data_IF_311707673594
#
_entry.id   IF_311707673594
#
_cell.length_a   1.000
_cell.length_b   1.000
_cell.length_c   1.000
_cell.angle_alpha   90.00
_cell.angle_beta   90.00
_cell.angle_gamma   90.00
#
_symmetry.space_group_name_H-M   'P 1'
#
loop_
_entity.id
_entity.type
_entity.pdbx_description
1 polymer ?
#
# COMPACT_ATOMS: atom_id res chain seq x y z
N UNK A 1 -4.68 27.53 30.62
CA UNK A 1 -5.56 27.08 29.37
C UNK A 1 -5.35 25.66 30.32
N UNK A 2 -7.01 25.00 30.51
CA UNK A 2 -7.16 23.74 31.59
C UNK A 2 -6.67 22.48 31.07
N UNK A 3 -6.31 22.05 31.62
CA UNK A 3 -4.95 20.63 31.87
C UNK A 3 -5.85 19.40 30.98
N UNK A 4 -7.04 19.35 30.83
CA UNK A 4 -8.29 18.98 29.79
C UNK A 4 -7.67 18.69 28.34
N UNK A 5 -7.33 19.98 27.88
CA UNK A 5 -7.17 20.13 26.79
C UNK A 5 -6.11 20.17 26.16
N UNK A 6 -4.68 20.04 26.52
CA UNK A 6 -3.57 20.12 26.60
C UNK A 6 -3.53 18.60 26.68
N UNK A 7 -4.38 17.68 27.31
CA UNK A 7 -4.45 16.25 27.26
C UNK A 7 -5.20 16.27 26.28
N UNK A 8 -6.10 16.49 25.30
CA UNK A 8 -6.68 16.24 24.17
C UNK A 8 -5.42 15.90 22.98
N UNK A 9 -4.99 17.40 23.15
CA UNK A 9 -4.14 17.39 21.85
C UNK A 9 -2.94 16.71 21.82
N UNK A 10 -2.09 16.63 23.04
CA UNK A 10 -1.25 15.19 23.10
C UNK A 10 -1.52 13.88 22.36
N UNK A 11 -3.03 13.20 22.99
CA UNK A 11 -3.62 11.97 22.79
C UNK A 11 -3.60 12.65 21.05
N UNK A 12 -4.67 13.29 20.46
CA UNK A 12 -4.97 12.90 19.32
C UNK A 12 -3.33 13.31 18.20
N UNK A 13 -2.18 13.93 18.95
CA UNK A 13 -1.27 13.74 17.74
C UNK A 13 -0.54 12.80 18.20
N UNK A 14 -0.28 11.99 19.33
CA UNK A 14 0.02 10.66 19.44
C UNK A 14 -0.61 9.81 18.38
N UNK A 15 -2.17 9.65 18.38
CA UNK A 15 -2.90 8.83 16.85
C UNK A 15 -1.91 9.11 15.86
N UNK A 16 -1.77 10.40 15.46
CA UNK A 16 -2.14 10.63 14.46
C UNK A 16 -0.63 10.18 13.97
N UNK A 17 0.59 9.96 14.72
CA UNK A 17 2.04 9.71 14.23
C UNK A 17 1.91 8.31 13.95
N UNK A 18 1.26 7.54 14.84
CA UNK A 18 0.77 6.13 15.01
C UNK A 18 -0.22 5.44 13.57
N UNK A 19 -0.89 6.31 13.20
CA UNK A 19 -1.32 6.08 12.07
C UNK A 19 -0.38 6.51 11.01
N UNK A 20 -0.22 7.28 11.12
CA UNK A 20 1.20 7.42 9.69
C UNK A 20 1.59 6.24 9.71
N UNK A 21 2.60 5.83 11.23
CA UNK A 21 3.81 4.76 10.99
C UNK A 21 3.21 3.48 10.54
N UNK A 22 1.78 3.53 10.70
CA UNK A 22 1.24 2.66 9.79
C UNK A 22 0.79 2.71 8.44
N UNK A 23 0.11 3.11 8.08
CA UNK A 23 0.38 3.78 6.49
C UNK A 23 1.61 3.29 5.68
N UNK A 24 2.46 4.47 6.91
CA UNK A 24 4.02 4.27 5.54
C UNK A 24 4.66 2.72 5.25
N UNK A 25 4.46 2.18 7.00
CA UNK A 25 4.80 0.69 7.16
C UNK A 25 4.04 -0.06 5.92
N UNK A 26 2.76 0.03 5.83
CA UNK A 26 2.02 -0.92 5.05
C UNK A 26 2.22 -0.83 3.04
N UNK A 27 2.46 0.83 3.33
CA UNK A 27 3.07 1.19 1.52
C UNK A 27 4.53 0.10 1.40
N UNK A 28 5.19 0.38 2.33
CA UNK A 28 6.43 -0.02 2.06
C UNK A 28 6.28 -1.48 2.00
N UNK A 29 5.54 -2.16 2.32
CA UNK A 29 5.36 -3.32 2.35
C UNK A 29 4.72 -3.78 0.81
N UNK A 30 3.54 -3.22 0.77
CA UNK A 30 3.34 -3.06 -0.53
C UNK A 30 3.89 -2.94 -1.75
N UNK A 31 4.67 -2.23 -1.51
CA UNK A 31 5.65 -1.71 -2.66
C UNK A 31 6.98 -2.93 -2.92
N UNK A 32 7.22 -3.72 -1.38
CA UNK A 32 8.18 -4.87 -1.42
C UNK A 32 7.63 -5.38 -2.25
N UNK A 33 5.96 -6.20 -2.35
CA UNK A 33 5.28 -6.94 -2.49
C UNK A 33 4.88 -7.13 -4.25
N UNK A 34 4.87 -5.61 -5.03
CA UNK A 34 4.46 -5.57 -6.01
C UNK A 34 6.03 -5.91 -7.02
N UNK A 35 7.30 -5.14 -6.44
CA UNK A 35 8.97 -5.61 -7.10
C UNK A 35 8.99 -6.79 -7.20
N UNK A 36 8.64 -7.67 -6.12
CA UNK A 36 8.77 -9.08 -5.81
C UNK A 36 8.29 -9.90 -7.21
N UNK A 37 6.69 -9.51 -6.86
CA UNK A 37 5.97 -9.95 -8.39
C UNK A 37 6.33 -9.64 -9.15
N UNK A 38 6.81 -8.61 -9.64
CA UNK A 38 7.27 -8.24 -10.83
C UNK A 38 8.58 -8.83 -11.32
N UNK A 39 9.74 -9.42 -10.85
CA UNK A 39 10.77 -10.56 -10.44
C UNK A 39 10.79 -11.75 -11.00
N UNK A 40 8.86 -12.17 -10.02
CA UNK A 40 8.95 -13.68 -10.60
C UNK A 40 8.60 -13.67 -12.04
N UNK A 41 8.96 -15.13 -12.63
CA UNK A 41 8.54 -15.76 -13.98
C UNK A 41 7.28 -15.61 -14.38
N UNK A 42 7.23 -15.48 -15.67
CA UNK A 42 5.44 -14.82 -16.35
C UNK A 42 4.48 -15.93 -16.18
N UNK A 43 4.79 -17.22 -16.51
CA UNK A 43 3.67 -18.17 -14.90
C UNK A 43 2.88 -17.95 -13.86
N UNK A 44 3.78 -17.29 -13.19
CA UNK A 44 3.36 -16.93 -11.94
C UNK A 44 2.30 -15.24 -11.96
N UNK A 45 3.28 -14.43 -12.78
CA UNK A 45 2.45 -13.33 -13.25
C UNK A 45 1.37 -13.03 -13.85
N UNK A 46 1.07 -14.28 -14.89
CA UNK A 46 0.06 -14.34 -15.26
C UNK A 46 -1.04 -15.26 -14.75
N UNK A 47 -0.73 -15.79 -13.99
CA UNK A 47 -2.02 -17.00 -12.47
C UNK A 47 -1.98 -16.05 -11.26
N UNK A 48 -2.02 -14.94 -10.90
CA UNK A 48 -2.48 -14.41 -10.21
C UNK A 48 -2.89 -12.97 -10.06
N UNK A 49 -3.63 -12.31 -9.35
CA UNK A 49 -3.97 -11.02 -9.66
C UNK A 49 -3.04 -10.28 -8.83
N UNK A 50 -3.21 -8.93 -9.01
CA UNK A 50 -1.56 -8.27 -8.10
C UNK A 50 -2.39 -7.73 -6.44
N UNK A 51 -3.86 -7.84 -6.60
CA UNK A 51 -4.60 -7.72 -5.54
C UNK A 51 -4.40 -8.75 -4.62
N UNK A 52 -4.67 -10.51 -5.13
CA UNK A 52 -5.16 -11.30 -4.40
C UNK A 52 -3.51 -11.78 -3.87
N UNK A 53 -2.64 -11.69 -4.55
CA UNK A 53 -0.70 -11.54 -4.57
C UNK A 53 -0.54 -10.75 -3.16
N UNK A 54 -0.47 -9.34 -3.05
CA UNK A 54 -0.62 -8.15 -1.82
C UNK A 54 -1.46 -9.00 -0.65
N UNK A 55 -2.52 -9.65 -0.93
CA UNK A 55 -3.82 -9.92 0.22
C UNK A 55 -3.57 -11.07 0.78
N UNK A 56 -2.70 -11.71 0.30
CA UNK A 56 -2.45 -13.19 0.54
C UNK A 56 -0.99 -13.59 1.31
N UNK A 57 -0.37 -11.82 1.28
CA UNK A 57 1.14 -11.83 2.00
C UNK A 57 1.36 -10.81 2.67
N UNK A 58 -0.01 -10.25 3.20
CA UNK A 58 -0.12 -8.89 4.13
C UNK A 58 -1.52 -9.25 4.83
N UNK A 59 -1.11 -8.36 5.93
CA UNK A 59 -2.37 -8.29 6.82
C UNK A 59 -3.60 -7.18 6.27
N UNK A 60 -2.83 -6.70 5.40
CA UNK A 60 -4.08 -5.61 4.58
C UNK A 60 -4.93 -5.72 4.47
N UNK A 61 -6.52 -5.20 4.42
CA UNK A 61 -7.76 -5.11 4.23
C UNK A 61 -7.57 -5.28 2.78
N UNK A 62 -8.78 -5.97 1.94
CA UNK A 62 -9.32 -5.80 0.38
C UNK A 62 -9.32 -4.27 -0.48
N UNK A 63 -10.14 -4.00 0.42
CA UNK A 63 -10.37 -2.57 0.62
C UNK A 63 -9.21 -1.19 0.49
N UNK A 64 -8.21 -1.45 1.22
CA UNK A 64 -7.25 -0.88 1.50
C UNK A 64 -6.39 -0.75 0.30
N UNK A 65 -5.64 -2.20 -0.12
CA UNK A 65 -5.14 -2.96 -1.22
C UNK A 65 -5.33 -2.05 -3.00
N UNK A 66 -7.11 -2.30 -2.94
CA UNK A 66 -8.12 -2.05 -3.92
C UNK A 66 -8.01 -0.12 -4.35
N UNK A 67 -7.68 0.59 -3.13
CA UNK A 67 -7.34 1.74 -3.13
C UNK A 67 -6.00 2.21 -3.68
N UNK A 68 -4.95 1.90 -2.67
CA UNK A 68 -3.68 2.13 -3.35
C UNK A 68 -3.63 1.82 -4.56
N UNK A 69 -4.33 0.28 -4.81
CA UNK A 69 -3.35 0.02 -6.20
C UNK A 69 -4.18 0.93 -7.31
N UNK A 70 -5.50 1.27 -7.37
CA UNK A 70 -6.26 2.91 -7.92
C UNK A 70 -5.30 3.72 -8.12
N UNK A 71 -4.69 4.76 -6.91
CA UNK A 71 -3.90 5.37 -6.66
C UNK A 71 -2.71 5.22 -7.70
N UNK A 72 -1.81 4.42 -7.43
CA UNK A 72 -1.15 3.99 -8.38
C UNK A 72 -1.00 3.83 -9.62
N UNK A 73 -2.35 3.36 -10.05
CA UNK A 73 -2.77 3.16 -11.70
C UNK A 73 -3.30 4.84 -11.84
N UNK A 74 -3.73 5.31 -10.83
CA UNK A 74 -4.00 7.09 -11.45
C UNK A 74 -2.21 7.38 -11.76
N UNK A 75 -1.94 7.32 -10.79
CA UNK A 75 -0.68 8.01 -11.41
C UNK A 75 0.38 7.13 -12.03
N UNK A 76 0.10 6.43 -12.94
CA UNK A 76 0.81 5.79 -13.77
C UNK A 76 1.88 5.18 -13.43
N UNK A 77 2.38 4.75 -12.06
CA UNK A 77 3.04 4.09 -11.09
C UNK A 77 3.31 2.64 -11.89
N UNK A 78 1.72 2.04 -12.21
CA UNK A 78 1.76 0.81 -12.50
C UNK A 78 0.89 0.53 -13.72
N UNK A 79 0.98 -0.51 -14.60
CA UNK A 79 -0.11 -1.07 -15.57
C UNK A 79 -0.65 -2.57 -15.32
N UNK A 80 -1.35 -2.39 -15.49
CA UNK A 80 -2.18 -3.99 -14.79
C UNK A 80 -3.45 -4.20 -16.15
N UNK A 81 -3.47 -5.28 -16.34
CA UNK A 81 -4.78 -5.85 -17.32
C UNK A 81 -5.05 -7.26 -17.20
N UNK A 82 -6.76 -7.39 -17.20
CA UNK A 82 -7.13 -7.79 -16.40
C UNK A 82 -6.62 -8.62 -14.61
N UNK A 83 -6.31 -7.53 -14.34
CA UNK A 83 -5.95 -7.15 -12.80
C UNK A 83 -4.55 -7.69 -12.61
N UNK A 84 -3.68 -8.25 -13.63
CA UNK A 84 -2.15 -8.54 -13.56
C UNK A 84 -1.54 -7.84 -13.96
N UNK A 85 0.07 -7.93 -13.32
CA UNK A 85 0.79 -7.27 -13.55
C UNK A 85 1.49 -7.45 -14.33
N UNK A 86 1.40 -5.98 -15.55
CA UNK A 86 1.86 -6.02 -16.84
C UNK A 86 2.82 -5.13 -16.58
N UNK A 87 3.21 -3.82 -15.86
CA UNK A 87 4.51 -2.99 -15.90
C UNK A 87 4.55 -2.63 -14.61
N UNK A 88 5.92 -2.15 -13.97
CA UNK A 88 5.87 -0.92 -13.40
C UNK A 88 7.00 0.25 -13.84
N UNK A 89 6.57 1.42 -13.83
CA UNK A 89 7.19 2.29 -14.33
C UNK A 89 8.20 3.32 -13.38
N UNK A 90 7.18 3.21 -12.04
CA UNK A 90 8.18 3.95 -10.98
C UNK A 90 7.31 3.26 -9.73
N UNK A 91 7.84 3.61 -8.80
CA UNK A 91 6.83 3.22 -7.37
C UNK A 91 7.10 4.14 -6.11
N UNK A 92 6.68 4.96 -5.71
CA UNK A 92 6.65 6.55 -4.63
C UNK A 92 7.50 6.00 -3.32
N UNK A 93 8.22 6.48 -3.35
CA UNK A 93 8.91 6.35 -1.79
C UNK A 93 8.25 6.63 -0.92
N UNK A 94 7.50 6.78 -0.85
CA UNK A 94 6.62 7.76 0.58
C UNK A 94 4.92 8.18 -0.65
N UNK A 95 3.94 8.43 0.04
CA UNK A 95 2.69 8.29 -0.01
C UNK A 95 2.50 9.45 0.78
#
# INVERSE_FOLDING_TARGET
>A
MPATEASRIIKEKNLNESVNYVLAYNMALIRTLLMDLNQTGDMIKTSVTVASYIIKRSDSSRSYVMLVLSELRKGSYIYREDGKLTRIISLPEKF
#
